data_IF_818907468276
#
_entry.id   IF_818907468276
#
_cell.length_a   1.000
_cell.length_b   1.000
_cell.length_c   1.000
_cell.angle_alpha   90.00
_cell.angle_beta   90.00
_cell.angle_gamma   90.00
#
_symmetry.space_group_name_H-M   'P 1'
#
loop_
_entity.id
_entity.type
_entity.pdbx_description
1 polymer ?
#
# COMPACT_ATOMS: atom_id res chain seq x y z
N UNK A 1 55.10 -69.13 -30.72
CA UNK A 1 55.22 -68.07 -30.50
C UNK A 1 54.33 -67.16 -30.66
N UNK A 2 53.25 -66.27 -29.06
CA UNK A 2 53.24 -65.60 -28.66
C UNK A 2 53.12 -63.78 -28.90
N UNK A 3 51.86 -63.78 -29.01
CA UNK A 3 51.59 -62.44 -28.28
C UNK A 3 49.95 -62.28 -27.64
N UNK A 4 49.61 -62.71 -26.70
CA UNK A 4 48.44 -62.23 -26.15
C UNK A 4 49.36 -60.63 -25.61
N UNK A 5 48.83 -59.01 -25.70
CA UNK A 5 48.12 -58.79 -25.19
C UNK A 5 46.93 -58.14 -25.29
N UNK A 6 45.57 -58.76 -24.70
CA UNK A 6 44.84 -57.99 -23.90
C UNK A 6 45.50 -56.19 -23.14
N UNK A 7 45.14 -55.56 -23.64
CA UNK A 7 45.61 -54.43 -23.43
C UNK A 7 44.46 -53.39 -23.15
N UNK A 8 43.46 -54.12 -21.73
CA UNK A 8 42.77 -53.09 -20.82
C UNK A 8 42.15 -52.56 -21.85
N UNK A 9 41.11 -52.85 -22.14
CA UNK A 9 39.54 -52.95 -22.23
C UNK A 9 38.72 -52.75 -20.88
N UNK A 10 39.51 -52.17 -19.77
CA UNK A 10 38.51 -51.87 -18.70
C UNK A 10 39.12 -51.10 -17.87
N UNK A 11 38.52 -49.92 -17.70
CA UNK A 11 36.90 -50.01 -17.50
C UNK A 11 36.94 -48.29 -17.21
N UNK A 12 35.72 -47.77 -17.27
CA UNK A 12 34.92 -46.62 -16.89
C UNK A 12 34.47 -47.04 -15.66
N UNK A 13 35.29 -46.84 -14.81
CA UNK A 13 34.60 -47.34 -13.32
C UNK A 13 33.90 -46.64 -13.06
N UNK A 14 32.22 -46.20 -13.67
CA UNK A 14 31.46 -45.20 -13.40
C UNK A 14 31.11 -45.58 -11.79
N UNK A 15 30.82 -44.21 -11.28
CA UNK A 15 30.57 -44.50 -9.78
C UNK A 15 29.78 -45.62 -9.53
N UNK A 16 30.20 -46.32 -7.82
CA UNK A 16 29.41 -47.31 -7.59
C UNK A 16 27.77 -46.85 -7.28
N UNK A 17 26.88 -47.26 -7.84
CA UNK A 17 25.34 -47.45 -8.08
C UNK A 17 25.16 -46.67 -6.62
N UNK A 18 25.70 -47.00 -5.64
CA UNK A 18 25.38 -46.38 -3.81
C UNK A 18 25.54 -44.90 -3.91
N UNK A 19 26.78 -44.50 -4.61
CA UNK A 19 27.14 -43.05 -4.88
C UNK A 19 25.94 -42.48 -5.74
N UNK A 20 25.34 -42.54 -7.42
CA UNK A 20 24.28 -42.16 -7.46
C UNK A 20 23.53 -42.05 -7.33
N UNK A 21 22.56 -43.59 -6.10
CA UNK A 21 21.70 -43.46 -5.80
C UNK A 21 21.11 -42.12 -4.60
N UNK A 22 22.79 -41.98 -4.11
CA UNK A 22 22.89 -40.78 -3.01
C UNK A 22 22.93 -39.59 -3.28
N UNK A 23 23.62 -39.53 -4.53
CA UNK A 23 23.71 -37.73 -5.21
C UNK A 23 22.06 -37.51 -5.61
N UNK A 24 21.28 -38.98 -6.22
CA UNK A 24 20.00 -38.51 -6.81
C UNK A 24 18.78 -38.25 -5.50
N UNK A 25 19.09 -38.86 -4.56
CA UNK A 25 18.13 -38.68 -3.53
C UNK A 25 18.58 -37.08 -2.85
N UNK A 26 19.86 -36.88 -2.92
CA UNK A 26 20.61 -35.56 -2.45
C UNK A 26 19.79 -34.35 -3.46
N UNK A 27 19.74 -34.16 -4.86
CA UNK A 27 19.03 -33.42 -5.70
C UNK A 27 17.73 -33.80 -5.54
N UNK A 28 16.91 -34.73 -5.30
CA UNK A 28 15.57 -34.63 -5.26
C UNK A 28 15.26 -34.02 -3.96
N UNK A 29 15.93 -34.27 -2.61
CA UNK A 29 15.50 -33.32 -1.50
C UNK A 29 15.56 -31.81 -1.53
N UNK A 30 17.22 -31.51 -2.55
CA UNK A 30 17.70 -29.83 -2.50
C UNK A 30 16.36 -29.27 -3.59
N UNK A 31 15.97 -29.82 -4.53
CA UNK A 31 14.95 -29.42 -5.30
C UNK A 31 13.60 -29.29 -4.93
N UNK A 32 13.54 -30.04 -3.64
CA UNK A 32 12.00 -30.09 -2.86
C UNK A 32 12.01 -29.13 -2.07
N UNK A 33 12.91 -29.29 -1.00
CA UNK A 33 12.89 -27.73 -0.07
C UNK A 33 12.74 -26.15 -1.49
N UNK A 34 13.78 -26.16 -2.46
CA UNK A 34 14.11 -25.02 -2.78
C UNK A 34 12.50 -24.45 -3.60
N UNK A 35 11.40 -25.80 -4.00
CA UNK A 35 10.20 -25.74 -4.25
C UNK A 35 9.54 -24.95 -3.16
N UNK A 36 9.68 -25.71 -2.27
CA UNK A 36 8.85 -25.51 -0.83
C UNK A 36 9.06 -23.99 -0.34
N UNK A 37 10.52 -23.87 -0.67
CA UNK A 37 10.74 -22.24 -0.34
C UNK A 37 10.27 -21.32 -1.30
N UNK A 38 10.34 -21.68 -2.46
CA UNK A 38 9.41 -20.94 -3.66
C UNK A 38 8.28 -20.49 -3.36
N UNK A 39 7.58 -21.89 -3.41
CA UNK A 39 6.31 -21.75 -2.89
C UNK A 39 5.50 -20.96 -1.81
N UNK A 40 6.47 -20.50 -0.52
CA UNK A 40 6.20 -19.96 0.22
C UNK A 40 6.78 -18.29 -0.03
N UNK A 41 7.27 -17.85 -0.90
CA UNK A 41 7.73 -16.44 -1.69
C UNK A 41 6.60 -15.85 -2.23
N UNK A 42 5.32 -15.38 -0.99
CA UNK A 42 4.37 -14.31 -1.88
C UNK A 42 5.22 -13.23 -2.89
N UNK A 43 4.99 -13.12 -4.16
CA UNK A 43 5.34 -12.08 -4.58
C UNK A 43 4.84 -10.82 -3.79
N UNK A 44 5.90 -9.41 -3.74
CA UNK A 44 5.35 -7.85 -3.21
C UNK A 44 3.96 -7.51 -3.87
N UNK A 45 3.01 -7.03 -2.75
CA UNK A 45 1.62 -6.73 -3.60
C UNK A 45 1.87 -5.47 -4.88
N UNK A 46 1.11 -5.36 -5.84
CA UNK A 46 1.72 -4.20 -6.54
C UNK A 46 1.65 -3.14 -6.36
N UNK A 47 2.23 -2.18 -6.38
CA UNK A 47 1.93 -0.47 -6.38
C UNK A 47 0.59 -0.15 -6.40
N UNK A 48 0.69 0.82 -5.67
CA UNK A 48 -0.72 1.23 -5.08
C UNK A 48 -0.69 2.97 -6.39
N UNK A 49 -1.08 2.45 -7.40
CA UNK A 49 -1.56 4.23 -8.16
C UNK A 49 -2.51 4.97 -7.17
N UNK A 50 -2.15 6.66 -7.61
CA UNK A 50 -3.04 7.51 -6.68
C UNK A 50 -3.65 8.49 -8.00
N UNK A 51 -4.19 8.83 -8.92
CA UNK A 51 -4.70 9.25 -9.78
C UNK A 51 -4.12 11.10 -9.10
N UNK A 52 -3.09 11.58 -10.03
CA UNK A 52 -3.28 13.28 -9.58
C UNK A 52 -4.31 14.31 -9.50
N UNK A 53 -4.28 14.62 -8.58
CA UNK A 53 -5.29 16.31 -8.60
C UNK A 53 -4.50 17.13 -7.84
N UNK A 54 -4.80 18.21 -8.36
CA UNK A 54 -3.98 19.55 -7.79
C UNK A 54 -3.95 19.55 -6.25
N UNK A 55 -2.16 19.64 -5.65
CA UNK A 55 -2.26 19.55 -4.19
C UNK A 55 -1.13 20.81 -3.96
N UNK A 56 -1.33 21.98 -3.95
CA UNK A 56 0.12 23.01 -4.25
C UNK A 56 0.52 22.98 -3.13
N UNK A 57 -0.33 22.60 -1.78
CA UNK A 57 0.38 22.44 -0.46
C UNK A 57 1.09 21.67 -0.24
N UNK A 58 1.63 20.24 -0.94
CA UNK A 58 1.67 19.22 -0.65
C UNK A 58 3.16 19.16 0.08
N UNK A 59 4.04 19.95 -0.42
CA UNK A 59 5.27 19.94 -0.06
C UNK A 59 5.49 21.13 1.58
N UNK A 60 4.23 21.75 2.13
CA UNK A 60 3.93 22.55 3.21
C UNK A 60 4.81 21.53 4.62
N UNK A 61 5.30 22.98 5.43
CA UNK A 61 5.45 22.25 6.54
C UNK A 61 4.13 20.84 7.21
N UNK A 62 3.13 21.35 7.27
CA UNK A 62 2.14 20.56 7.41
C UNK A 62 2.40 18.98 7.14
N UNK A 63 2.16 18.99 5.55
CA UNK A 63 1.93 17.74 4.93
C UNK A 63 3.29 17.05 5.24
N UNK A 64 4.55 17.73 5.85
CA UNK A 64 5.50 17.07 5.79
C UNK A 64 5.72 16.46 7.40
N UNK A 65 4.80 17.46 8.49
CA UNK A 65 4.99 16.78 9.60
C UNK A 65 3.83 15.59 9.62
N UNK A 66 2.77 15.77 9.05
CA UNK A 66 1.94 14.49 8.78
C UNK A 66 2.64 13.23 8.38
N UNK A 67 3.12 13.36 6.85
CA UNK A 67 3.94 12.28 6.24
C UNK A 67 5.23 11.52 7.52
N UNK A 68 5.77 12.02 8.33
CA UNK A 68 6.50 11.76 9.24
C UNK A 68 6.06 11.09 10.26
N UNK A 69 4.58 11.20 10.98
CA UNK A 69 3.87 10.91 11.96
C UNK A 69 3.44 9.13 11.43
N UNK A 70 2.58 9.42 9.63
CA UNK A 70 1.86 8.48 9.56
C UNK A 70 2.24 7.07 9.58
N UNK A 71 1.31 5.86 10.32
CA UNK A 71 1.42 4.56 10.88
C UNK A 71 1.85 3.87 9.67
N UNK A 72 2.18 2.58 9.82
CA UNK A 72 3.04 1.64 9.61
C UNK A 72 1.53 0.87 9.16
N UNK A 73 0.25 0.57 10.35
CA UNK A 73 -0.89 0.25 10.20
C UNK A 73 -2.24 1.12 10.29
N UNK A 74 -3.37 0.79 9.45
CA UNK A 74 -4.59 1.62 9.64
C UNK A 74 -5.81 0.48 10.34
N UNK A 75 -6.19 -0.04 11.23
CA UNK A 75 -6.42 -1.84 11.50
C UNK A 75 -5.53 -2.69 10.68
N UNK A 76 -6.97 -3.19 9.80
CA UNK A 76 -6.28 -4.83 9.24
C UNK A 76 -5.29 -4.35 7.79
N UNK A 77 -5.42 -2.56 7.49
CA UNK A 77 -4.57 -2.37 6.30
C UNK A 77 -2.91 -1.94 6.59
N UNK A 78 -2.11 -2.70 6.14
CA UNK A 78 -0.38 -2.31 5.40
C UNK A 78 -0.16 -1.45 5.02
N UNK A 79 0.92 -0.72 5.13
CA UNK A 79 1.17 0.34 4.63
C UNK A 79 1.81 0.28 3.16
N UNK A 80 1.16 0.62 1.76
CA UNK A 80 1.45 0.03 0.47
C UNK A 80 2.68 1.13 0.01
N UNK A 81 3.83 0.32 -1.08
CA UNK A 81 4.16 1.60 -2.54
C UNK A 81 3.33 2.57 -2.97
N UNK A 82 3.45 3.33 -3.73
CA UNK A 82 2.86 4.22 -4.74
C UNK A 82 3.26 3.71 -5.92
N UNK A 83 3.05 3.96 -6.94
CA UNK A 83 3.22 3.55 -8.24
C UNK A 83 3.78 4.64 -8.30
N UNK A 84 5.11 4.85 -9.08
CA UNK A 84 5.90 6.15 -9.72
C UNK A 84 5.36 6.73 -10.99
N UNK A 85 5.27 7.76 -10.77
CA UNK A 85 5.88 8.80 -9.82
C UNK A 85 4.95 9.06 -8.96
N UNK A 86 5.12 8.65 -7.59
CA UNK A 86 4.50 8.96 -6.75
C UNK A 86 4.19 10.46 -6.49
N UNK A 87 2.92 10.95 -6.55
CA UNK A 87 2.68 12.48 -5.68
C UNK A 87 2.71 12.62 -4.22
N UNK A 88 3.34 14.06 -4.61
CA UNK A 88 3.94 14.79 -2.85
C UNK A 88 2.60 14.47 -1.95
N UNK A 89 2.93 14.55 -0.86
CA UNK A 89 1.68 14.20 0.65
C UNK A 89 0.98 13.28 0.47
N UNK A 90 0.95 12.24 -0.56
CA UNK A 90 0.38 10.69 -0.46
C UNK A 90 1.02 9.59 -0.13
N UNK A 91 -0.09 8.72 0.60
CA UNK A 91 0.15 7.62 1.24
C UNK A 91 -1.10 6.62 0.49
N UNK A 92 -0.80 5.24 1.26
CA UNK A 92 -1.86 4.65 0.88
C UNK A 92 -1.33 3.27 1.80
N UNK A 93 -2.26 2.47 2.51
CA UNK A 93 -2.57 1.18 3.03
C UNK A 93 -3.45 0.23 1.90
N UNK A 94 -3.06 -0.97 2.17
CA UNK A 94 -3.76 -2.13 1.60
C UNK A 94 -3.94 -3.23 2.52
N UNK A 95 -5.54 -3.85 2.54
CA UNK A 95 -5.29 -4.89 3.02
C UNK A 95 -5.44 -5.99 2.18
N UNK A 96 -4.57 -6.82 2.88
CA UNK A 96 -4.29 -8.02 2.02
C UNK A 96 -2.99 -7.98 0.71
N UNK A 97 -3.13 -8.78 -0.10
CA UNK A 97 -2.60 -8.84 -1.65
C UNK A 97 -3.34 -7.99 -2.77
N UNK A 98 -4.45 -7.97 -2.54
CA UNK A 98 -5.88 -7.41 -3.45
C UNK A 98 -6.92 -6.68 -3.02
N UNK A 99 -6.53 -6.78 -2.01
CA UNK A 99 -7.43 -5.07 -1.50
C UNK A 99 -7.55 -3.80 -2.18
N UNK A 100 -8.99 -3.19 -2.39
CA UNK A 100 -8.78 -1.60 -2.15
C UNK A 100 -7.98 -0.95 -1.10
N UNK A 101 -7.26 -0.16 -1.50
CA UNK A 101 -6.21 0.75 -1.23
C UNK A 101 -7.17 1.98 -0.39
N UNK A 102 -6.90 1.79 0.80
CA UNK A 102 -7.15 3.17 1.66
C UNK A 102 -6.04 4.46 0.73
N UNK A 103 -6.33 5.74 0.65
CA UNK A 103 -5.58 6.75 0.31
C UNK A 103 -5.62 7.82 1.19
N UNK A 104 -4.29 8.51 1.26
CA UNK A 104 -4.60 9.67 2.04
C UNK A 104 -3.49 10.64 1.00
N UNK A 105 -4.52 11.73 0.93
CA UNK A 105 -3.72 12.76 0.36
C UNK A 105 -3.32 14.18 0.96
N UNK A 106 -2.56 14.39 1.12
CA UNK A 106 -2.54 15.81 2.00
C UNK A 106 -1.87 17.02 0.97
N UNK A 107 -2.31 18.47 1.24
CA UNK A 107 -2.32 19.61 0.23
C UNK A 107 -3.01 19.56 -0.77
N UNK A 108 -4.29 19.16 -0.70
CA UNK A 108 -4.93 19.72 -1.59
C UNK A 108 -5.85 21.12 -1.63
N UNK A 109 -6.52 21.47 -2.92
CA UNK A 109 -7.04 22.53 -3.15
C UNK A 109 -8.57 22.25 -2.17
N UNK A 110 -9.55 23.51 -1.95
CA UNK A 110 -10.30 23.48 -1.14
C UNK A 110 -11.38 22.65 -2.14
N UNK A 111 -12.05 21.05 -1.79
CA UNK A 111 -13.08 20.90 -2.83
C UNK A 111 -14.17 21.42 -3.09
N UNK A 112 -15.04 21.62 -3.88
CA UNK A 112 -15.41 22.82 -4.93
C UNK A 112 -16.86 22.89 -3.95
N UNK A 113 -17.78 21.42 -3.84
CA UNK A 113 -18.59 21.32 -2.61
C UNK A 113 -18.84 21.25 -1.60
N UNK A 114 -17.30 21.96 -0.75
CA UNK A 114 -17.32 21.71 0.25
C UNK A 114 -17.66 23.66 0.67
N UNK A 115 -19.12 24.06 0.83
CA UNK A 115 -19.58 25.28 1.09
C UNK A 115 -20.48 25.58 2.52
N UNK A 116 -20.87 26.80 2.67
CA UNK A 116 -21.62 27.06 3.46
C UNK A 116 -22.87 26.05 3.90
N UNK A 117 -23.02 25.60 5.09
CA UNK A 117 -24.17 24.40 5.39
C UNK A 117 -23.28 23.00 4.74
N UNK A 118 -22.83 22.71 4.30
CA UNK A 118 -22.04 21.56 3.95
C UNK A 118 -22.14 20.57 5.53
N UNK A 119 -22.46 19.57 5.47
CA UNK A 119 -22.17 18.33 6.46
C UNK A 119 -21.36 18.35 7.04
N UNK A 120 -20.52 18.24 8.55
CA UNK A 120 -19.46 18.03 8.87
C UNK A 120 -19.36 16.76 10.11
N UNK A 121 -18.82 15.63 9.30
CA UNK A 121 -18.51 14.94 10.94
C UNK A 121 -17.62 14.81 11.47
N UNK A 122 -17.17 15.35 13.09
CA UNK A 122 -16.22 14.97 13.82
C UNK A 122 -15.59 13.59 14.38
N UNK A 123 -14.83 13.28 13.76
CA UNK A 123 -13.91 12.35 14.25
C UNK A 123 -12.86 12.74 15.59
N UNK A 124 -11.92 12.42 16.10
CA UNK A 124 -11.23 12.39 16.62
C UNK A 124 -10.25 13.87 16.82
N UNK A 125 -11.67 14.79 17.22
CA UNK A 125 -11.14 16.42 17.37
C UNK A 125 -10.92 16.78 15.95
N UNK A 126 -10.97 16.13 14.82
CA UNK A 126 -11.11 16.48 13.42
C UNK A 126 -12.02 16.64 12.46
N UNK A 127 -12.66 17.56 11.71
CA UNK A 127 -13.92 17.53 11.19
C UNK A 127 -13.16 17.39 9.48
N UNK A 128 -14.40 16.76 9.33
CA UNK A 128 -14.52 15.68 8.50
C UNK A 128 -15.55 16.44 7.32
N UNK A 129 -15.72 16.36 6.04
CA UNK A 129 -16.31 16.55 4.84
C UNK A 129 -16.49 15.78 4.37
N UNK A 130 -17.79 15.02 3.83
CA UNK A 130 -17.40 13.83 3.16
C UNK A 130 -18.07 14.47 1.60
N UNK A 131 -17.12 13.95 0.55
CA UNK A 131 -17.59 14.35 -1.07
C UNK A 131 -18.51 13.73 -1.68
N UNK A 132 -19.74 14.14 -2.08
CA UNK A 132 -20.15 13.43 -2.69
C UNK A 132 -20.44 12.25 -3.92
N UNK A 133 -20.93 11.08 -3.75
CA UNK A 133 -20.65 10.04 -4.48
C UNK A 133 -21.06 10.17 -5.91
N UNK A 134 -21.66 11.53 -6.38
CA UNK A 134 -22.16 11.95 -8.01
C UNK A 134 -21.21 12.08 -8.75
N UNK A 135 -19.52 12.84 -8.17
CA UNK A 135 -18.44 13.16 -8.09
C UNK A 135 -17.76 12.09 -8.30
N UNK A 136 -18.08 11.07 -8.02
CA UNK A 136 -16.60 10.18 -7.59
C UNK A 136 -16.66 9.11 -8.90
N UNK A 137 -15.52 9.24 -9.56
CA UNK A 137 -14.90 8.99 -11.01
C UNK A 137 -15.53 7.51 -11.36
N UNK A 138 -15.61 6.77 -12.43
CA UNK A 138 -16.63 5.87 -12.49
C UNK A 138 -15.53 4.38 -12.01
N UNK A 139 -14.54 4.78 -11.41
CA UNK A 139 -13.35 3.43 -10.66
C UNK A 139 -13.74 3.81 -9.22
N UNK A 140 -14.40 4.79 -9.09
CA UNK A 140 -15.21 4.78 -7.39
C UNK A 140 -15.82 4.77 -6.45
N UNK A 141 -16.58 2.96 -7.29
CA UNK A 141 -17.98 2.66 -7.47
C UNK A 141 -17.79 2.36 -5.99
N UNK A 142 -18.41 2.48 -4.77
CA UNK A 142 -18.42 2.10 -3.44
C UNK A 142 -17.15 2.80 -2.45
N UNK A 143 -16.50 3.23 -2.91
CA UNK A 143 -15.89 4.23 -2.50
C UNK A 143 -16.19 5.68 -1.57
N UNK A 144 -15.94 6.07 -0.56
CA UNK A 144 -15.84 7.33 0.21
C UNK A 144 -14.68 8.21 0.38
N UNK A 145 -14.89 9.55 0.04
CA UNK A 145 -13.91 9.97 0.26
C UNK A 145 -14.42 11.63 1.23
N UNK A 146 -13.06 12.00 2.25
CA UNK A 146 -13.31 12.23 3.27
C UNK A 146 -12.48 13.43 3.55
N UNK A 147 -12.69 14.45 3.11
CA UNK A 147 -11.54 15.58 4.26
C UNK A 147 -11.23 16.88 4.96
N UNK A 148 -10.26 16.57 5.53
CA UNK A 148 -10.41 17.08 6.74
C UNK A 148 -10.13 18.69 6.46
N UNK A 149 -11.29 19.25 7.05
CA UNK A 149 -11.40 20.69 6.74
C UNK A 149 -11.30 21.79 7.52
N UNK A 150 -10.78 21.47 8.97
CA UNK A 150 -10.34 22.39 10.05
C UNK A 150 -8.69 22.33 10.54
N UNK A 151 -7.96 21.81 9.35
CA UNK A 151 -6.29 22.25 9.71
C UNK A 151 -5.72 23.33 8.55
N UNK A 152 -4.84 23.23 8.42
CA UNK A 152 -3.98 24.37 8.18
C UNK A 152 -4.15 24.26 6.64
N UNK A 153 -4.25 23.02 5.89
CA UNK A 153 -4.28 22.19 4.79
C UNK A 153 -4.66 21.54 4.81
N UNK A 154 -5.67 21.34 2.95
CA UNK A 154 -6.61 19.99 3.36
C UNK A 154 -6.20 18.74 3.47
N UNK A 155 -6.91 18.14 3.53
CA UNK A 155 -6.12 16.51 3.55
C UNK A 155 -7.60 15.85 3.32
N UNK A 156 -7.33 14.75 1.98
CA UNK A 156 -8.25 13.90 1.94
C UNK A 156 -7.88 12.10 2.09
N UNK A 157 -9.16 11.80 2.83
CA UNK A 157 -8.73 10.13 2.96
C UNK A 157 -10.06 9.43 2.32
N UNK A 158 -9.46 8.61 1.02
CA UNK A 158 -10.27 8.01 0.05
C UNK A 158 -10.36 6.32 1.17
N UNK A 159 -11.58 5.74 1.23
CA UNK A 159 -11.93 4.56 1.83
C UNK A 159 -12.68 3.69 1.09
N UNK A 160 -12.21 2.45 1.03
CA UNK A 160 -13.06 1.30 0.34
C UNK A 160 -14.49 1.49 1.16
N UNK A 161 -15.74 0.56 0.33
CA UNK A 161 -16.55 -0.18 1.32
C UNK A 161 -15.98 -0.90 1.83
N UNK A 162 -17.12 -0.95 3.41
CA UNK A 162 -16.25 -1.95 4.39
C UNK A 162 -15.28 -1.24 4.78
N UNK A 163 -14.09 -0.68 4.82
CA UNK A 163 -13.37 -0.43 5.80
C UNK A 163 -13.31 -0.30 7.63
N UNK A 164 -14.91 -0.04 7.61
CA UNK A 164 -14.96 0.34 9.17
C UNK A 164 -14.25 1.56 9.01
N UNK A 165 -14.94 2.17 10.76
CA UNK A 165 -14.43 3.13 11.15
C UNK A 165 -12.66 3.24 11.95
N UNK A 166 -12.43 2.71 11.52
CA UNK A 166 -10.79 2.62 12.21
C UNK A 166 -10.11 3.41 11.68
N UNK A 167 -9.56 2.88 10.49
CA UNK A 167 -8.57 3.82 9.76
C UNK A 167 -9.16 5.58 9.41
N UNK A 168 -9.82 5.65 9.75
CA UNK A 168 -10.64 7.48 9.87
C UNK A 168 -10.14 7.42 11.13
N UNK A 169 -10.56 7.20 12.20
CA UNK A 169 -10.01 7.63 13.37
C UNK A 169 -8.73 7.71 13.92
N UNK A 170 -7.91 6.29 13.53
CA UNK A 170 -5.87 6.70 13.73
C UNK A 170 -5.76 7.69 13.09
N UNK A 171 -6.34 8.03 11.30
CA UNK A 171 -5.79 9.25 11.12
C UNK A 171 -6.21 10.19 11.55
N UNK A 172 -7.80 10.59 12.24
CA UNK A 172 -7.82 11.96 12.94
C UNK A 172 -6.88 11.98 14.26
N UNK A 173 -6.46 11.12 14.97
CA UNK A 173 -5.81 11.01 16.33
C UNK A 173 -4.09 11.86 15.27
N UNK A 174 -3.68 11.45 14.48
CA UNK A 174 -2.37 11.55 14.25
C UNK A 174 -2.35 13.00 13.45
N UNK A 175 -3.55 13.42 12.81
CA UNK A 175 -3.73 14.65 12.22
C UNK A 175 -3.84 15.63 13.16
N UNK A 176 -4.48 15.15 14.19
CA UNK A 176 -4.70 16.04 15.58
C UNK A 176 -3.21 16.63 16.08
N UNK A 177 -2.27 15.47 16.09
CA UNK A 177 -1.17 15.42 17.06
C UNK A 177 -0.18 16.34 15.77
N UNK A 178 -0.45 16.44 14.51
CA UNK A 178 0.68 16.90 13.84
C UNK A 178 0.69 18.09 13.08
N UNK A 179 -0.74 18.81 13.09
CA UNK A 179 -1.48 20.09 12.47
C UNK A 179 -2.10 20.38 13.89
N UNK A 180 -2.07 21.86 13.20
CA UNK A 180 -3.20 22.69 14.53
C UNK A 180 -4.59 23.10 13.79
N UNK A 181 -5.64 22.70 14.65
CA UNK A 181 -7.08 22.87 14.54
C UNK A 181 -7.32 24.47 13.99
N UNK A 182 -7.36 25.31 12.86
CA UNK A 182 -7.87 26.06 12.20
C UNK A 182 -9.47 26.53 11.69
N UNK A 183 -10.21 27.20 11.76
CA UNK A 183 -11.60 27.83 11.65
C UNK A 183 -12.13 27.24 9.79
N UNK A 184 -12.55 26.44 9.99
CA UNK A 184 -12.85 25.91 9.05
C UNK A 184 -13.71 27.13 7.96
N UNK A 185 -13.24 26.78 6.18
CA UNK A 185 -13.37 28.16 5.23
C UNK A 185 -14.15 27.40 4.05
N UNK A 186 -15.20 27.07 4.19
CA UNK A 186 -16.33 26.58 3.25
C UNK A 186 -16.39 27.95 2.16
N UNK A 187 -16.52 27.41 0.82
CA UNK A 187 -17.20 28.43 -0.08
C UNK A 187 -18.63 29.20 0.27
N UNK A 188 -18.98 29.95 -0.32
CA UNK A 188 -20.09 30.65 -0.34
C UNK A 188 -20.95 29.66 -0.81
N UNK A 189 -22.38 29.17 -0.21
CA UNK A 189 -23.85 28.63 -1.27
C UNK A 189 -24.15 29.44 -2.33
N UNK A 190 -23.93 28.89 -3.32
CA UNK A 190 -24.80 29.50 -4.65
C UNK A 190 -26.51 29.06 -4.99
#
# INVERSE_FOLDING_TARGET
METDPDAVAAADAGPPRAVLIAAVTLAVVAIGVILAVAATRQAPPPPVAVAAAPAPHASDAACRSLAGALPQRLGDYQRATLAQPAPEGAAAWRAGSGGEPVVLRCGLDRPAEFVVGSPIQIVDRVQWFEVSADRQSAGDAGRSTWYAVDRPVYVALTLPAGSGPTPIQQLSDVIDHTMPAVPINPAAAS
#
